data_IF_079736244441
#
_entry.id   IF_079736244441
#
_cell.length_a   1.000
_cell.length_b   1.000
_cell.length_c   1.000
_cell.angle_alpha   90.00
_cell.angle_beta   90.00
_cell.angle_gamma   90.00
#
_symmetry.space_group_name_H-M   'P 1'
#
loop_
_entity.id
_entity.type
_entity.pdbx_description
1 polymer ?
#
# COMPACT_ATOMS: atom_id res chain seq x y z
N UNK A 1 3.25 10.12 9.83
CA UNK A 1 3.98 9.56 8.58
C UNK A 1 3.97 10.65 8.23
N UNK A 2 6.03 10.33 7.91
CA UNK A 2 5.79 12.06 7.20
C UNK A 2 6.67 12.86 7.89
N UNK A 3 6.06 12.96 9.20
CA UNK A 3 6.71 14.61 9.50
C UNK A 3 7.63 15.23 9.50
N UNK A 4 9.12 14.70 9.57
CA UNK A 4 10.66 14.75 9.87
C UNK A 4 10.53 16.00 8.82
N UNK A 5 9.78 15.69 7.64
CA UNK A 5 10.04 15.88 6.10
C UNK A 5 8.44 16.89 5.85
N UNK A 6 8.10 16.92 6.52
CA UNK A 6 6.59 17.78 6.42
C UNK A 6 6.41 19.36 7.36
N UNK A 7 6.99 19.10 8.50
CA UNK A 7 6.76 19.90 9.43
C UNK A 7 7.56 21.68 8.97
N UNK A 8 8.36 21.82 7.85
CA UNK A 8 8.90 23.07 7.46
C UNK A 8 7.69 23.53 6.18
N UNK A 9 6.93 22.70 5.59
CA UNK A 9 6.74 23.16 4.41
C UNK A 9 4.90 23.64 4.32
N UNK A 10 5.12 25.18 3.97
CA UNK A 10 3.69 25.46 4.12
C UNK A 10 2.79 25.13 3.01
N UNK A 11 3.03 24.20 1.60
CA UNK A 11 2.29 23.82 0.62
C UNK A 11 1.54 22.32 1.37
N UNK A 12 2.51 21.85 2.22
CA UNK A 12 2.29 20.69 3.50
C UNK A 12 0.27 21.07 4.10
N UNK A 13 0.52 22.48 4.54
CA UNK A 13 -0.53 22.46 5.18
C UNK A 13 -1.70 22.61 4.52
N UNK A 14 -1.43 23.09 3.04
CA UNK A 14 -2.63 23.68 2.29
C UNK A 14 -3.24 22.18 1.68
N UNK A 15 -2.61 20.92 1.65
CA UNK A 15 -3.26 20.12 1.12
C UNK A 15 -3.82 19.39 2.17
N UNK A 16 -3.30 19.04 3.96
CA UNK A 16 -4.24 18.58 4.36
C UNK A 16 -5.38 19.04 5.03
N UNK A 17 -4.94 20.81 4.57
CA UNK A 17 -6.74 21.56 5.08
C UNK A 17 -7.43 21.41 3.38
N UNK A 18 -6.89 20.43 2.42
CA UNK A 18 -8.01 20.21 1.27
C UNK A 18 -8.58 18.43 1.42
N UNK A 19 -7.15 18.28 2.26
CA UNK A 19 -8.20 16.63 2.76
C UNK A 19 -9.18 17.01 3.73
N UNK A 20 -9.18 17.77 4.31
CA UNK A 20 -9.92 17.96 5.85
C UNK A 20 -11.69 18.17 4.99
N UNK A 21 -11.24 18.82 4.18
CA UNK A 21 -12.93 19.11 3.30
C UNK A 21 -13.29 17.92 2.31
N UNK A 22 -12.55 16.57 2.17
CA UNK A 22 -12.85 16.14 1.17
C UNK A 22 -12.92 14.39 2.55
N UNK A 23 -12.42 14.48 3.30
CA UNK A 23 -12.61 13.12 4.23
C UNK A 23 -13.43 13.85 5.42
N UNK A 24 -14.20 12.60 6.28
CA UNK A 24 -15.00 13.12 7.41
C UNK A 24 -14.64 12.91 8.54
N UNK A 25 -12.89 13.04 8.49
CA UNK A 25 -12.25 12.42 9.49
C UNK A 25 -10.69 13.79 9.58
N UNK A 26 -10.18 14.21 10.69
CA UNK A 26 -8.99 14.90 10.40
C UNK A 26 -7.71 14.21 9.82
N UNK A 27 -7.31 13.71 9.00
CA UNK A 27 -6.21 13.61 8.89
C UNK A 27 -4.71 13.89 8.89
N UNK A 28 -4.91 15.24 9.04
CA UNK A 28 -3.56 15.74 9.67
C UNK A 28 -3.31 15.06 10.98
N UNK A 29 -4.30 15.74 11.93
CA UNK A 29 -4.43 14.94 13.51
C UNK A 29 -3.84 13.32 13.64
N UNK A 30 -4.81 12.67 12.55
CA UNK A 30 -4.29 11.12 12.55
C UNK A 30 -2.82 10.69 12.20
N UNK A 31 -2.51 11.50 11.31
CA UNK A 31 -0.91 11.62 10.94
C UNK A 31 0.10 12.11 12.33
N UNK A 32 -0.09 12.62 12.42
CA UNK A 32 1.09 13.40 13.51
C UNK A 32 0.84 13.15 15.21
N UNK A 33 -0.62 12.95 15.69
CA UNK A 33 -0.62 12.43 16.83
C UNK A 33 -1.72 11.14 17.17
N UNK A 34 -2.19 10.36 15.96
CA UNK A 34 -3.11 9.76 16.25
C UNK A 34 -2.71 8.25 17.04
N UNK A 35 -3.07 7.30 17.30
CA UNK A 35 -2.47 6.41 17.31
C UNK A 35 -2.02 5.06 16.76
N UNK A 36 -1.06 4.98 16.57
CA UNK A 36 -0.29 3.56 15.52
C UNK A 36 -1.01 3.10 14.69
N UNK A 37 -1.87 2.15 15.71
CA UNK A 37 -2.67 1.36 15.07
C UNK A 37 -3.96 1.91 14.15
N UNK A 38 -4.36 3.04 14.44
CA UNK A 38 -5.57 3.34 14.15
C UNK A 38 -5.12 4.30 12.72
N UNK A 39 -3.76 4.55 12.29
CA UNK A 39 -3.21 5.04 11.50
C UNK A 39 -2.95 3.85 10.39
N UNK A 40 -2.44 2.61 10.84
CA UNK A 40 -1.98 1.40 10.15
C UNK A 40 -3.50 0.39 9.59
N UNK A 41 -4.53 1.34 10.01
CA UNK A 41 -6.01 0.56 9.51
C UNK A 41 -6.07 1.28 7.92
N UNK A 42 -6.32 -0.23 7.02
CA UNK A 42 -6.32 0.48 5.45
C UNK A 42 -6.67 1.57 5.06
N UNK A 43 -7.83 1.48 5.66
CA UNK A 43 -9.09 2.53 5.31
C UNK A 43 -8.00 3.75 5.75
N UNK A 44 -7.77 3.97 6.58
CA UNK A 44 -6.62 5.35 7.26
C UNK A 44 -5.18 5.38 6.76
N UNK A 45 -4.67 4.29 6.32
CA UNK A 45 -3.07 4.51 5.94
C UNK A 45 -3.23 4.75 4.56
N UNK A 46 -4.41 4.64 3.71
CA UNK A 46 -4.07 4.60 2.14
C UNK A 46 -4.23 6.03 1.67
N UNK A 47 -5.58 6.94 2.62
CA UNK A 47 -5.87 8.41 2.05
C UNK A 47 -4.51 9.12 2.69
N UNK A 48 -3.95 8.79 3.95
CA UNK A 48 -2.61 9.40 4.50
C UNK A 48 -1.47 9.00 3.24
N UNK A 49 -1.07 7.86 2.98
CA UNK A 49 0.21 7.59 2.22
C UNK A 49 -0.44 8.59 0.56
N UNK A 50 -1.29 8.58 0.73
CA UNK A 50 -1.45 9.41 -1.10
C UNK A 50 -1.06 10.84 -0.32
N UNK A 51 -1.91 11.68 0.53
CA UNK A 51 -2.00 12.84 1.15
C UNK A 51 -0.16 12.85 1.06
N UNK A 52 0.53 12.48 1.67
CA UNK A 52 1.85 12.23 2.08
C UNK A 52 2.65 12.46 0.43
N UNK A 53 2.73 11.63 0.01
CA UNK A 53 3.04 11.41 -1.64
C UNK A 53 2.82 12.59 -2.22
N UNK A 54 1.42 13.25 -2.03
CA UNK A 54 1.40 14.76 -2.53
C UNK A 54 2.13 15.59 -2.15
N UNK A 55 2.29 15.54 -0.75
CA UNK A 55 3.27 16.52 -0.64
C UNK A 55 4.63 16.60 -0.81
N UNK A 56 4.60 15.43 -0.65
CA UNK A 56 6.30 15.23 -1.84
C UNK A 56 6.35 15.43 -3.26
N UNK A 57 5.50 15.53 -3.45
CA UNK A 57 5.62 15.34 -5.15
C UNK A 57 5.25 17.15 -5.08
N UNK A 58 4.97 17.70 -4.62
CA UNK A 58 4.67 19.55 -4.34
C UNK A 58 5.75 19.94 -4.26
N UNK A 59 6.56 19.53 -3.07
CA UNK A 59 7.51 19.88 -2.78
C UNK A 59 8.80 19.79 -3.67
N UNK A 60 9.00 18.60 -4.48
CA UNK A 60 9.50 18.50 -5.46
C UNK A 60 9.59 19.37 -6.78
N UNK A 61 8.27 19.51 -7.02
CA UNK A 61 7.85 20.56 -8.22
C UNK A 61 8.09 22.09 -7.80
N UNK A 62 8.20 22.35 -6.93
CA UNK A 62 8.18 24.21 -6.04
C UNK A 62 9.88 24.01 -6.45
N UNK A 63 10.44 23.15 -6.02
CA UNK A 63 12.48 22.80 -6.46
C UNK A 63 12.39 22.55 -7.77
N UNK A 64 11.49 22.85 -8.83
CA UNK A 64 11.64 22.29 -10.59
C UNK A 64 11.90 21.30 -10.93
N UNK A 65 11.60 20.18 -9.98
CA UNK A 65 11.76 18.45 -10.24
C UNK A 65 10.29 18.26 -10.37
N UNK A 66 10.79 17.65 -12.19
CA UNK A 66 9.23 17.35 -12.61
C UNK A 66 9.78 15.85 -13.40
N UNK A 67 8.79 14.88 -13.22
CA UNK A 67 9.33 13.81 -14.02
C UNK A 67 8.63 13.83 -15.06
N UNK A 68 9.30 12.68 -16.07
CA UNK A 68 9.29 13.04 -17.34
C UNK A 68 8.16 11.60 -17.19
N UNK A 69 8.01 10.47 -16.67
CA UNK A 69 7.59 9.14 -16.50
C UNK A 69 7.02 9.12 -14.96
N UNK A 70 6.50 8.60 -14.64
CA UNK A 70 5.93 8.07 -13.16
C UNK A 70 5.17 6.60 -13.34
N UNK A 71 5.02 5.94 -12.20
CA UNK A 71 4.68 4.90 -11.96
C UNK A 71 4.36 4.46 -10.29
N UNK A 72 3.34 3.49 -9.99
CA UNK A 72 3.07 3.44 -8.99
C UNK A 72 3.02 1.58 -8.63
N UNK A 73 2.93 1.37 -7.51
CA UNK A 73 2.54 0.16 -6.87
C UNK A 73 1.78 0.04 -5.92
N UNK A 74 0.67 -0.70 -6.35
CA UNK A 74 -0.84 -1.02 -5.34
C UNK A 74 -0.83 0.62 -5.26
N UNK A 75 -1.16 0.42 -4.11
CA UNK A 75 -1.51 2.18 -3.75
C UNK A 75 -1.14 3.04 -4.65
N UNK A 76 0.05 3.27 -4.70
CA UNK A 76 0.93 4.19 -5.62
C UNK A 76 0.66 4.43 -7.02
N UNK A 77 -0.16 3.73 -7.43
CA UNK A 77 -0.39 3.69 -8.86
C UNK A 77 -1.15 4.85 -8.52
N UNK A 78 -2.16 5.01 -7.72
CA UNK A 78 -2.90 6.54 -7.20
C UNK A 78 -2.20 7.66 -7.13
N UNK A 79 -1.08 7.69 -6.55
CA UNK A 79 -0.09 8.58 -5.97
C UNK A 79 0.72 9.20 -7.59
N UNK A 80 0.90 7.83 -8.67
CA UNK A 80 1.35 8.12 -10.25
C UNK A 80 0.31 8.82 -11.10
N UNK A 81 -0.88 8.34 -10.88
CA UNK A 81 -2.18 8.81 -11.74
C UNK A 81 -2.74 10.39 -11.16
N UNK A 82 -2.41 10.67 -10.05
CA UNK A 82 -2.48 12.34 -9.56
C UNK A 82 -1.24 12.85 -9.80
N UNK A 83 0.52 12.44 -9.78
CA UNK A 83 1.20 12.99 -10.11
C UNK A 83 1.35 13.71 -11.61
N UNK A 84 0.76 12.48 -12.63
CA UNK A 84 0.39 12.85 -14.19
C UNK A 84 -0.75 13.29 -14.12
N UNK A 85 -1.52 14.20 -13.32
CA UNK A 85 -2.26 15.38 -13.30
C UNK A 85 -3.50 14.43 -14.22
N UNK A 86 -3.79 13.38 -14.56
CA UNK A 86 -5.17 12.18 -14.79
C UNK A 86 -6.44 12.68 -13.69
N UNK A 87 -6.19 13.18 -12.92
CA UNK A 87 -7.33 13.55 -11.62
C UNK A 87 -6.30 14.70 -11.22
N UNK A 88 -7.48 15.62 -10.48
CA UNK A 88 -6.92 16.77 -9.14
C UNK A 88 -6.72 15.88 -7.69
N UNK A 89 -6.12 16.21 -6.61
CA UNK A 89 -6.41 15.62 -5.37
C UNK A 89 -7.44 15.29 -4.37
N UNK A 90 -8.37 16.11 -4.57
CA UNK A 90 -9.88 15.80 -3.99
C UNK A 90 -9.90 14.88 -4.34
N UNK A 91 -10.43 14.77 -5.80
CA UNK A 91 -10.53 13.01 -6.53
C UNK A 91 -10.06 12.22 -6.29
N UNK A 92 -8.91 12.21 -6.40
CA UNK A 92 -7.50 11.17 -5.98
C UNK A 92 -7.82 10.55 -4.45
N UNK A 93 -8.27 11.84 -3.71
CA UNK A 93 -8.15 11.84 -2.36
C UNK A 93 -9.85 10.41 -1.90
N UNK A 94 -10.86 11.15 -2.77
CA UNK A 94 -12.37 10.45 -2.39
C UNK A 94 -11.80 8.69 -3.11
N UNK A 95 -11.48 8.86 -4.17
CA UNK A 95 -10.98 7.36 -4.94
C UNK A 95 -10.38 6.40 -3.86
N UNK A 96 -9.14 6.92 -3.69
CA UNK A 96 -8.69 6.31 -2.86
C UNK A 96 -9.39 5.65 -1.48
N UNK A 97 -9.81 6.73 -0.60
CA UNK A 97 -10.64 6.54 0.33
C UNK A 97 -11.88 5.18 -0.27
N UNK A 98 -12.56 5.51 -0.72
CA UNK A 98 -13.47 4.59 -0.83
C UNK A 98 -12.82 3.13 -1.53
N UNK A 99 -11.64 3.08 -2.32
CA UNK A 99 -10.79 2.05 -2.87
C UNK A 99 -10.58 0.74 -0.72
N UNK A 100 -10.33 1.70 -0.19
CA UNK A 100 -9.23 1.56 0.98
C UNK A 100 -10.92 1.18 2.28
N UNK A 101 -12.01 1.31 1.84
CA UNK A 101 -13.39 0.83 2.51
C UNK A 101 -13.51 -0.33 1.90
N UNK A 102 -13.62 -0.14 0.44
CA UNK A 102 -14.04 -1.67 0.15
C UNK A 102 -13.08 -2.72 0.73
N UNK A 103 -11.92 -2.57 0.37
CA UNK A 103 -10.84 -3.51 0.39
C UNK A 103 -11.11 -4.12 2.24
N UNK A 104 -11.20 -2.86 3.19
CA UNK A 104 -11.25 -3.45 4.14
C UNK A 104 -12.35 -4.54 4.51
N UNK A 105 -13.29 -3.63 3.75
CA UNK A 105 -15.05 -4.61 3.98
C UNK A 105 -14.47 -6.24 3.60
N UNK A 106 -14.03 -6.10 2.47
CA UNK A 106 -13.35 -7.39 1.62
C UNK A 106 -12.76 -8.17 2.35
N UNK A 107 -11.72 -7.65 2.89
CA UNK A 107 -10.49 -8.21 3.93
C UNK A 107 -11.15 -8.62 5.04
N UNK A 108 -12.27 -8.32 6.23
CA UNK A 108 -13.20 -8.20 7.12
C UNK A 108 -13.79 -9.34 7.03
N UNK A 109 -14.29 -10.02 5.80
CA UNK A 109 -14.74 -11.25 5.61
C UNK A 109 -13.88 -12.30 5.70
N UNK A 110 -12.57 -12.28 5.75
CA UNK A 110 -11.60 -13.40 5.63
C UNK A 110 -10.53 -13.31 6.19
N UNK A 111 -9.91 -14.09 7.12
CA UNK A 111 -9.08 -14.57 8.18
C UNK A 111 -7.38 -14.84 6.90
N UNK A 112 -7.43 -13.41 6.20
CA UNK A 112 -6.09 -13.80 5.09
C UNK A 112 -5.34 -12.66 5.45
N UNK A 113 -4.02 -13.18 5.18
CA UNK A 113 -2.30 -12.44 5.11
C UNK A 113 -1.55 -12.82 4.20
N UNK A 114 -0.69 -12.27 4.33
CA UNK A 114 0.23 -12.24 2.70
C UNK A 114 1.75 -12.48 3.80
N UNK A 115 2.34 -13.14 2.74
CA UNK A 115 3.78 -13.52 2.84
C UNK A 115 4.80 -13.10 1.36
N UNK A 116 6.09 -12.53 2.22
CA UNK A 116 7.12 -12.06 0.51
C UNK A 116 7.96 -13.40 0.76
N UNK A 117 8.05 -14.23 -0.53
CA UNK A 117 8.66 -15.19 -0.82
C UNK A 117 9.87 -14.83 -1.53
N UNK A 118 11.55 -15.19 -0.87
CA UNK A 118 12.78 -14.83 -1.83
C UNK A 118 13.38 -15.53 -1.94
N UNK A 119 13.98 -15.63 -2.94
CA UNK A 119 14.86 -16.17 -3.43
C UNK A 119 14.51 -17.49 -4.48
N UNK A 120 13.02 -18.04 -4.77
CA UNK A 120 12.91 -18.92 -5.60
C UNK A 120 12.51 -18.07 -6.60
N UNK A 121 12.40 -19.10 -7.95
CA UNK A 121 11.95 -18.30 -9.46
C UNK A 121 10.39 -18.18 -9.43
N UNK A 122 9.71 -17.37 -10.16
CA UNK A 122 7.93 -17.08 -10.17
C UNK A 122 7.30 -18.22 -10.51
N UNK A 123 7.89 -19.44 -11.18
CA UNK A 123 7.26 -20.19 -12.18
C UNK A 123 7.21 -21.69 -10.48
N UNK A 124 8.10 -21.37 -9.58
CA UNK A 124 7.99 -22.58 -8.74
C UNK A 124 7.26 -22.12 -7.78
N UNK A 125 7.12 -20.41 -7.61
CA UNK A 125 6.20 -20.28 -6.55
C UNK A 125 4.35 -20.63 -7.07
N UNK A 126 4.53 -20.19 -8.52
CA UNK A 126 3.09 -20.42 -8.99
C UNK A 126 2.69 -21.85 -8.95
N UNK A 127 3.92 -22.79 -9.11
CA UNK A 127 3.33 -23.98 -9.10
C UNK A 127 2.74 -24.45 -7.69
N UNK A 128 3.54 -24.24 -7.10
CA UNK A 128 3.17 -24.35 -5.42
C UNK A 128 2.03 -24.10 -5.17
N UNK A 129 1.71 -22.87 -5.47
CA UNK A 129 0.58 -22.19 -5.23
C UNK A 129 -0.62 -22.90 -5.57
N UNK A 130 -0.31 -23.39 -6.83
CA UNK A 130 -1.79 -23.86 -7.85
C UNK A 130 -2.22 -25.07 -6.82
N UNK A 131 -1.58 -25.74 -6.44
CA UNK A 131 -1.32 -27.26 -5.82
C UNK A 131 -2.29 -27.02 -4.31
N UNK A 132 -2.44 -25.65 -4.04
CA UNK A 132 -3.19 -25.82 -2.52
C UNK A 132 -3.90 -24.51 -2.95
N UNK A 133 -4.94 -25.32 -2.15
CA UNK A 133 -6.64 -24.40 -2.18
C UNK A 133 -6.31 -23.16 -1.53
N UNK A 134 -6.99 -21.77 -1.81
CA UNK A 134 -7.00 -20.53 -0.50
C UNK A 134 -5.76 -19.60 -0.29
N UNK A 135 -4.96 -20.17 -1.45
CA UNK A 135 -3.32 -19.13 -1.73
C UNK A 135 -3.34 -18.84 -2.88
N UNK A 136 -2.81 -17.74 -3.47
CA UNK A 136 -2.27 -17.03 -4.69
C UNK A 136 -1.04 -16.35 -4.53
N UNK A 137 -0.36 -16.07 -5.81
CA UNK A 137 0.70 -15.25 -5.80
C UNK A 137 0.13 -14.03 -6.33
N UNK A 138 0.36 -13.10 -5.97
CA UNK A 138 -0.63 -11.65 -5.88
C UNK A 138 0.47 -10.41 -6.47
N UNK A 139 1.82 -10.52 -5.93
CA UNK A 139 2.70 -9.90 -6.46
C UNK A 139 3.94 -9.94 -7.04
N UNK A 140 4.70 -9.92 -8.10
CA UNK A 140 5.81 -10.00 -8.62
C UNK A 140 6.65 -9.02 -8.82
N UNK A 141 7.39 -9.04 -7.67
CA UNK A 141 8.08 -7.81 -7.43
C UNK A 141 9.41 -7.54 -7.88
N UNK A 142 10.07 -8.83 -8.28
CA UNK A 142 11.12 -9.05 -8.84
C UNK A 142 11.32 -10.45 -9.53
N UNK A 143 12.21 -10.86 -10.47
CA UNK A 143 12.93 -12.29 -10.97
C UNK A 143 12.75 -13.14 -9.74
N UNK A 144 13.52 -12.48 -8.59
CA UNK A 144 13.61 -13.42 -7.33
C UNK A 144 12.78 -13.29 -6.11
N UNK A 145 11.54 -12.35 -6.18
CA UNK A 145 10.64 -12.17 -5.20
C UNK A 145 8.97 -12.18 -5.74
N UNK A 146 8.56 -12.49 -4.98
CA UNK A 146 7.05 -12.87 -5.26
C UNK A 146 6.21 -12.96 -4.09
N UNK A 147 5.30 -12.40 -3.34
CA UNK A 147 3.95 -11.90 -2.60
C UNK A 147 3.17 -13.44 -2.78
N UNK A 148 2.83 -13.80 -2.21
CA UNK A 148 1.90 -14.99 -2.09
C UNK A 148 0.82 -14.25 -0.77
N UNK A 149 -0.46 -14.82 -0.99
CA UNK A 149 -1.52 -14.15 -0.39
C UNK A 149 -2.93 -15.11 -0.28
N UNK A 150 -3.53 -15.05 0.82
CA UNK A 150 -4.70 -16.41 0.95
C UNK A 150 -5.38 -16.00 2.30
N UNK A 151 -5.73 -17.55 2.57
CA UNK A 151 -6.21 -17.42 4.25
C UNK A 151 -4.91 -18.03 4.95
N UNK A 152 -4.91 -17.55 5.88
CA UNK A 152 -3.91 -17.44 6.61
C UNK A 152 -3.57 -19.17 7.10
N UNK A 153 -3.89 -20.32 7.43
CA UNK A 153 -3.59 -21.58 6.99
C UNK A 153 -3.01 -21.81 5.78
N UNK A 154 -3.69 -21.44 4.83
CA UNK A 154 -3.14 -21.71 3.45
C UNK A 154 -1.60 -20.96 3.26
N UNK A 155 -1.71 -19.79 3.04
CA UNK A 155 -0.57 -19.09 3.72
C UNK A 155 0.75 -19.78 4.51
N UNK A 156 0.21 -20.39 5.35
CA UNK A 156 1.46 -20.99 6.26
C UNK A 156 2.09 -22.42 5.84
N UNK A 157 1.37 -23.05 5.00
CA UNK A 157 1.58 -25.10 4.62
C UNK A 157 2.17 -24.03 3.27
N UNK A 158 1.82 -23.00 2.50
CA UNK A 158 2.45 -22.75 1.44
C UNK A 158 3.98 -22.17 1.80
N UNK A 159 4.26 -21.27 2.33
CA UNK A 159 5.18 -20.78 2.82
C UNK A 159 6.16 -21.66 3.19
N UNK A 160 5.48 -22.69 4.03
CA UNK A 160 7.12 -24.24 4.68
C UNK A 160 6.79 -24.52 3.90
N UNK A 161 6.24 -24.83 2.39
CA UNK A 161 6.74 -25.94 1.22
C UNK A 161 7.50 -25.06 0.39
N UNK A 162 7.22 -23.75 0.41
CA UNK A 162 8.52 -22.81 -0.77
C UNK A 162 9.98 -22.83 -0.08
N UNK A 163 10.09 -22.60 1.41
CA UNK A 163 11.17 -23.57 2.15
C UNK A 163 11.93 -24.57 2.16
N UNK A 164 10.99 -25.57 2.01
CA UNK A 164 11.49 -26.73 1.05
C UNK A 164 11.97 -26.90 -0.33
N UNK A 165 11.50 -25.88 -0.94
CA UNK A 165 12.06 -25.92 -2.32
C UNK A 165 12.98 -25.21 -2.66
N UNK A 166 13.07 -24.66 -1.88
CA UNK A 166 14.40 -23.78 -1.45
C UNK A 166 14.55 -22.50 -1.60
N UNK A 167 13.48 -21.61 -1.05
CA UNK A 167 13.50 -20.16 -0.72
C UNK A 167 13.87 -19.84 0.25
N UNK A 168 15.13 -18.71 -0.10
CA UNK A 168 15.75 -18.37 0.60
C UNK A 168 15.50 -17.81 2.29
N UNK A 169 13.85 -17.18 2.28
CA UNK A 169 13.15 -16.72 2.98
C UNK A 169 11.66 -16.40 2.49
N UNK A 170 10.95 -16.90 3.84
CA UNK A 170 9.58 -16.32 3.57
C UNK A 170 9.12 -15.01 4.97
N UNK A 171 8.80 -14.07 4.50
CA UNK A 171 8.52 -13.59 5.73
C UNK A 171 7.18 -12.65 5.12
N UNK A 172 6.24 -13.24 6.63
CA UNK A 172 4.93 -12.19 6.99
C UNK A 172 5.10 -11.15 6.68
N UNK A 173 3.98 -10.99 5.94
CA UNK A 173 3.87 -9.18 6.04
C UNK A 173 2.95 -8.12 6.42
N UNK A 174 3.29 -7.00 7.36
CA UNK A 174 2.70 -6.54 8.15
C UNK A 174 1.43 -5.70 7.11
N UNK A 175 0.44 -6.00 6.74
CA UNK A 175 -0.24 -5.50 6.22
C UNK A 175 -1.66 -6.23 6.91
N UNK A 176 -3.06 -5.14 6.82
CA UNK A 176 -4.51 -5.16 7.10
C UNK A 176 -5.18 -5.80 6.42
N UNK A 177 -4.75 -6.66 5.50
CA UNK A 177 -5.77 -7.38 4.68
C UNK A 177 -5.06 -8.10 3.38
N UNK A 178 -5.12 -9.22 2.86
CA UNK A 178 -4.73 -9.95 2.15
C UNK A 178 -4.54 -9.51 0.65
#
# INVERSE_FOLDING_TARGET
>A
MGREFIDGYEEAKKIFQQARKVLDFDLEELCNHGPEEELKKTTNAQPALLTVNWIFTRILRDAGIEPTVVAGHSLGEYSAVLCAKVVDYPAALRLVRRRAQFMEEASGAVDGVMAAVIGLPREAVLSICRRIKGVEAVNFNSPSQVVIAGEKKAVEITSKRLEQEGAKKVIPLLVSGP
#
